data_IF_806895881563
#
_entry.id   IF_806895881563
#
_cell.length_a   1.000
_cell.length_b   1.000
_cell.length_c   1.000
_cell.angle_alpha   90.00
_cell.angle_beta   90.00
_cell.angle_gamma   90.00
#
_symmetry.space_group_name_H-M   'P 1'
#
loop_
_entity.id
_entity.type
_entity.pdbx_description
1 polymer ?
#
# COMPACT_ATOMS: atom_id res chain seq x y z
N UNK A 1 1.21 42.07 6.60
CA UNK A 1 1.86 41.34 4.99
C UNK A 1 0.37 40.79 4.76
N UNK A 2 -0.26 41.02 3.59
CA UNK A 2 -1.76 40.71 3.57
C UNK A 2 -0.86 39.16 2.69
N UNK A 3 -1.60 38.61 3.15
CA UNK A 3 -1.56 36.79 2.51
C UNK A 3 -2.09 36.49 1.39
N UNK A 4 -1.27 35.99 0.57
CA UNK A 4 -2.64 35.72 -0.88
C UNK A 4 -3.01 34.64 -0.05
N UNK A 5 -4.13 34.10 0.21
CA UNK A 5 -4.88 33.24 0.24
C UNK A 5 -5.66 32.57 -0.73
N UNK A 6 -6.27 31.39 -0.31
CA UNK A 6 -7.05 30.54 -1.85
C UNK A 6 -8.10 31.26 -2.12
N UNK A 7 -9.09 32.36 -1.68
CA UNK A 7 -10.11 33.03 -1.85
C UNK A 7 -10.18 34.04 -2.71
N UNK A 8 -8.58 34.86 -2.48
CA UNK A 8 -7.46 35.70 -3.51
C UNK A 8 -7.43 34.88 -4.95
N UNK A 9 -6.87 34.34 -4.98
CA UNK A 9 -6.08 33.06 -6.13
C UNK A 9 -8.05 32.81 -6.76
N UNK A 10 -8.32 32.25 -6.11
CA UNK A 10 -9.95 32.00 -7.22
C UNK A 10 -10.33 33.05 -7.60
N UNK A 11 -10.68 34.46 -6.96
CA UNK A 11 -11.01 35.61 -7.42
C UNK A 11 -10.41 36.53 -8.61
N UNK A 12 -9.19 36.17 -8.44
CA UNK A 12 -7.88 36.65 -9.23
C UNK A 12 -7.92 36.05 -10.90
N UNK A 13 -8.30 34.76 -10.41
CA UNK A 13 -8.18 33.62 -11.93
C UNK A 13 -9.44 33.95 -12.52
N UNK A 14 -10.91 34.32 -11.59
CA UNK A 14 -12.14 34.59 -12.24
C UNK A 14 -12.28 35.92 -13.18
N UNK A 15 -11.37 36.82 -12.45
CA UNK A 15 -11.34 38.29 -13.06
C UNK A 15 -10.71 37.95 -14.20
N UNK A 16 -9.30 37.46 -14.08
CA UNK A 16 -8.52 37.24 -15.02
C UNK A 16 -9.25 36.81 -16.35
N UNK A 17 -9.52 35.35 -16.18
CA UNK A 17 -10.19 34.60 -17.52
C UNK A 17 -11.64 35.34 -17.90
N UNK A 18 -12.66 36.11 -17.01
CA UNK A 18 -13.34 36.61 -17.44
C UNK A 18 -13.05 37.85 -18.50
N UNK A 19 -12.13 37.97 -18.89
CA UNK A 19 -11.66 38.95 -19.70
C UNK A 19 -11.35 38.37 -21.00
N UNK A 20 -10.94 37.42 -20.94
CA UNK A 20 -10.77 36.44 -22.10
C UNK A 20 -11.23 35.35 -22.60
N UNK A 21 -12.56 34.86 -21.67
CA UNK A 21 -13.03 33.80 -22.48
C UNK A 21 -14.17 34.80 -23.21
N UNK A 22 -14.66 33.41 -24.19
CA UNK A 22 -16.05 33.99 -24.85
C UNK A 22 -17.25 34.47 -24.14
N UNK A 23 -18.17 35.55 -24.49
CA UNK A 23 -19.35 35.95 -23.59
C UNK A 23 -20.28 34.64 -23.34
N UNK A 24 -20.32 34.13 -24.04
CA UNK A 24 -21.19 33.02 -23.76
C UNK A 24 -21.00 32.34 -22.62
N UNK A 25 -19.59 31.92 -22.08
CA UNK A 25 -19.27 31.46 -21.08
C UNK A 25 -19.01 32.47 -19.70
N UNK A 26 -19.83 33.36 -19.91
CA UNK A 26 -19.82 34.74 -18.66
C UNK A 26 -21.57 34.96 -18.39
N UNK A 27 -21.35 34.81 -17.18
CA UNK A 27 -22.97 35.31 -16.39
C UNK A 27 -22.53 36.87 -15.88
N UNK A 28 -23.19 37.64 -16.49
CA UNK A 28 -23.14 39.51 -16.44
C UNK A 28 -21.65 39.46 -16.50
N UNK A 29 -21.27 39.45 -17.05
CA UNK A 29 -19.63 39.90 -17.46
C UNK A 29 -18.81 39.11 -16.83
N UNK A 30 -19.08 37.96 -16.04
CA UNK A 30 -18.09 36.84 -15.05
C UNK A 30 -18.31 36.01 -14.73
N UNK A 31 -17.01 35.20 -14.91
CA UNK A 31 -17.28 33.82 -15.29
C UNK A 31 -18.02 33.23 -14.09
N UNK A 32 -18.48 32.03 -14.23
CA UNK A 32 -19.05 31.76 -13.00
C UNK A 32 -18.01 30.69 -12.42
N UNK A 33 -18.65 30.10 -11.15
CA UNK A 33 -18.06 29.37 -10.36
C UNK A 33 -17.81 28.03 -11.27
N UNK A 34 -18.76 27.59 -11.94
CA UNK A 34 -19.22 26.29 -12.53
C UNK A 34 -18.03 26.36 -14.15
N UNK A 35 -18.32 27.68 -14.70
CA UNK A 35 -17.52 27.77 -15.52
C UNK A 35 -15.99 27.72 -15.43
N UNK A 36 -15.31 28.14 -14.39
CA UNK A 36 -14.29 27.75 -13.62
C UNK A 36 -13.96 26.78 -13.54
N UNK A 37 -14.42 25.96 -12.40
CA UNK A 37 -15.03 24.65 -12.15
C UNK A 37 -14.23 23.67 -13.59
N UNK A 38 -15.04 23.94 -14.59
CA UNK A 38 -14.72 23.31 -16.04
C UNK A 38 -13.62 23.70 -16.51
N UNK A 39 -13.03 24.77 -17.06
CA UNK A 39 -12.48 25.29 -17.64
C UNK A 39 -10.54 24.91 -16.59
N UNK A 40 -10.74 24.56 -15.45
CA UNK A 40 -9.50 23.89 -14.91
C UNK A 40 -9.78 22.36 -14.46
N UNK A 41 -10.50 21.98 -15.71
CA UNK A 41 -10.48 20.61 -15.83
C UNK A 41 -11.27 19.70 -14.96
N UNK A 42 -11.76 20.47 -13.55
CA UNK A 42 -12.82 20.06 -12.74
C UNK A 42 -14.30 19.70 -12.95
N UNK A 43 -14.32 18.42 -12.29
CA UNK A 43 -15.90 18.24 -12.36
C UNK A 43 -16.88 19.82 -12.26
N UNK A 44 -18.11 19.95 -12.34
CA UNK A 44 -19.18 21.01 -12.37
C UNK A 44 -18.91 20.93 -10.72
N UNK A 45 -18.84 22.05 -10.26
CA UNK A 45 -19.14 22.30 -9.04
C UNK A 45 -17.86 22.46 -8.19
N UNK A 46 -16.63 22.63 -8.45
CA UNK A 46 -15.49 22.05 -7.57
C UNK A 46 -15.01 23.24 -7.13
N UNK A 47 -14.92 24.53 -7.65
CA UNK A 47 -15.02 25.81 -6.81
C UNK A 47 -15.72 26.13 -5.70
N UNK A 48 -17.12 25.63 -6.28
CA UNK A 48 -17.90 25.81 -4.77
C UNK A 48 -17.38 25.26 -4.07
N UNK A 49 -17.38 23.96 -4.20
CA UNK A 49 -16.82 23.24 -2.80
C UNK A 49 -15.47 23.87 -2.34
N UNK A 50 -14.55 24.40 -2.77
CA UNK A 50 -13.47 25.25 -2.46
C UNK A 50 -14.15 26.39 -1.49
N UNK A 51 -14.65 27.35 -1.89
CA UNK A 51 -15.70 28.06 -0.86
C UNK A 51 -15.99 27.95 0.04
N UNK A 52 -16.80 26.48 0.04
CA UNK A 52 -17.46 25.90 0.88
C UNK A 52 -16.18 25.42 2.43
N UNK A 53 -15.22 25.19 1.64
CA UNK A 53 -14.38 24.56 3.01
C UNK A 53 -13.56 25.97 3.16
N UNK A 54 -13.17 27.22 2.28
CA UNK A 54 -12.87 28.10 3.00
C UNK A 54 -13.34 28.83 4.35
N UNK A 55 -15.28 28.90 3.58
CA UNK A 55 -16.15 28.96 4.54
C UNK A 55 -15.90 28.04 6.23
N UNK A 56 -15.42 27.26 6.34
CA UNK A 56 -15.29 26.47 7.96
C UNK A 56 -13.82 26.13 8.05
N UNK A 57 -12.58 26.54 7.13
CA UNK A 57 -11.55 26.90 7.49
C UNK A 57 -10.76 27.92 6.82
N UNK A 58 -10.65 28.94 6.45
CA UNK A 58 -10.36 30.45 6.57
C UNK A 58 -8.64 30.04 5.78
N UNK A 59 -8.49 28.93 6.50
CA UNK A 59 -6.48 28.92 6.34
C UNK A 59 -6.63 27.98 5.23
N UNK A 60 -7.41 27.46 4.33
CA UNK A 60 -7.59 26.19 3.47
C UNK A 60 -6.70 26.61 2.38
N UNK A 61 -5.57 25.43 2.22
CA UNK A 61 -5.41 25.53 1.10
C UNK A 61 -5.45 24.88 -0.11
N UNK A 62 -5.63 25.07 -1.22
CA UNK A 62 -5.58 24.17 -2.76
C UNK A 62 -4.47 23.20 -2.71
N UNK A 63 -4.57 21.99 -2.81
CA UNK A 63 -3.46 21.30 -2.88
C UNK A 63 -2.50 21.13 -3.87
N UNK A 64 -1.42 20.91 -4.29
CA UNK A 64 -0.11 21.08 -5.18
C UNK A 64 -1.04 20.47 -6.32
N UNK A 65 -1.18 19.24 -6.13
CA UNK A 65 -1.59 18.37 -6.92
C UNK A 65 -2.76 19.10 -8.05
N UNK A 66 -3.89 19.69 -7.42
CA UNK A 66 -4.96 20.13 -7.88
C UNK A 66 -4.39 21.54 -8.95
N UNK A 67 -3.63 22.17 -8.32
CA UNK A 67 -2.61 23.84 -9.06
C UNK A 67 -2.29 22.88 -10.27
N UNK A 68 -1.15 21.95 -10.22
CA UNK A 68 -0.72 21.62 -11.97
C UNK A 68 -1.63 20.87 -12.18
N UNK A 69 -3.01 20.40 -12.10
CA UNK A 69 -3.64 20.22 -12.64
C UNK A 69 -4.71 21.29 -13.01
N UNK A 70 -4.76 22.38 -12.61
CA UNK A 70 -5.20 23.44 -12.97
C UNK A 70 -4.57 24.51 -14.16
N UNK A 71 -3.44 24.36 -13.77
CA UNK A 71 -2.25 25.13 -14.92
C UNK A 71 -2.16 24.11 -16.00
N UNK A 72 -1.97 22.87 -16.05
CA UNK A 72 -1.88 22.06 -17.40
C UNK A 72 -3.33 22.05 -18.19
N UNK A 73 -4.59 22.38 -17.23
CA UNK A 73 -5.16 22.93 -18.21
C UNK A 73 -5.91 24.11 -18.63
N UNK A 74 -5.23 25.10 -17.90
CA UNK A 74 -5.52 26.31 -18.46
C UNK A 74 -4.54 26.56 -19.58
N UNK A 75 -3.40 25.92 -19.70
CA UNK A 75 -2.45 25.83 -20.95
C UNK A 75 -2.72 24.96 -22.00
N UNK A 76 -3.30 24.08 -21.86
CA UNK A 76 -3.96 22.89 -23.22
C UNK A 76 -5.24 24.29 -23.48
N UNK A 77 -6.19 24.28 -22.85
CA UNK A 77 -7.21 25.25 -23.48
C UNK A 77 -7.10 26.47 -23.92
N UNK A 78 -5.73 27.58 -23.29
CA UNK A 78 -5.95 29.06 -23.55
C UNK A 78 -4.74 29.18 -24.01
N UNK A 79 -3.59 28.15 -24.71
CA UNK A 79 -2.86 28.74 -24.67
C UNK A 79 -1.80 29.69 -24.03
N UNK A 80 -1.33 30.47 -25.22
CA UNK A 80 -0.65 32.08 -24.33
C UNK A 80 -1.31 32.75 -23.53
N UNK A 81 -2.66 32.56 -23.98
CA UNK A 81 -3.64 33.32 -22.76
C UNK A 81 -3.65 33.02 -21.37
N UNK A 82 -2.96 31.93 -20.98
CA UNK A 82 -3.08 31.19 -19.54
C UNK A 82 -2.30 32.16 -19.09
N UNK A 83 -1.16 32.73 -19.47
CA UNK A 83 0.29 33.04 -18.74
C UNK A 83 -0.31 33.82 -17.37
N UNK A 84 -0.54 34.73 -17.55
CA UNK A 84 -1.55 35.67 -16.71
C UNK A 84 -2.06 34.75 -15.20
N UNK A 85 -2.79 33.86 -15.75
CA UNK A 85 -3.47 32.55 -14.34
C UNK A 85 -2.44 32.02 -14.23
N UNK A 86 -1.90 31.32 -15.19
CA UNK A 86 0.07 30.95 -14.25
C UNK A 86 0.38 31.43 -13.62
N UNK A 87 0.67 32.41 -13.80
CA UNK A 87 1.78 33.53 -13.03
C UNK A 87 0.59 33.35 -11.49
N UNK A 88 -0.29 33.72 -11.39
CA UNK A 88 -1.03 33.56 -10.42
C UNK A 88 -1.24 32.73 -9.46
N UNK A 89 -1.24 31.48 -10.08
CA UNK A 89 -1.16 29.46 -9.60
C UNK A 89 0.38 29.63 -8.50
N UNK A 90 1.59 30.06 -9.49
CA UNK A 90 3.05 30.05 -9.17
C UNK A 90 3.04 31.28 -8.53
N UNK A 91 2.65 32.19 -8.06
CA UNK A 91 2.47 33.21 -6.77
C UNK A 91 1.96 32.56 -5.37
N UNK A 92 0.72 32.24 -5.98
CA UNK A 92 0.11 31.07 -4.82
C UNK A 92 1.05 30.51 -4.05
N UNK A 93 1.66 29.45 -4.75
CA UNK A 93 2.90 28.20 -4.42
C UNK A 93 4.03 28.87 -3.50
N UNK A 94 4.14 30.08 -4.00
CA UNK A 94 5.42 30.52 -3.37
C UNK A 94 5.07 31.18 -2.35
N UNK A 95 4.17 31.80 -1.83
CA UNK A 95 3.36 32.70 -0.75
C UNK A 95 2.84 32.12 0.29
N UNK A 96 2.33 30.39 -0.26
CA UNK A 96 1.86 29.44 0.66
C UNK A 96 2.82 27.98 0.61
N UNK A 97 2.89 27.43 2.43
CA UNK A 97 3.36 26.17 2.06
C UNK A 97 2.31 25.13 1.39
N UNK A 98 1.69 24.87 0.09
CA UNK A 98 0.90 24.09 -0.35
C UNK A 98 0.94 23.14 -0.02
N UNK A 99 0.14 21.90 0.79
CA UNK A 99 0.08 20.67 0.78
C UNK A 99 0.13 20.10 -0.15
N UNK A 100 0.21 18.88 -0.25
CA UNK A 100 0.06 17.86 -1.19
C UNK A 100 -1.46 17.38 -0.45
N UNK A 101 -1.85 16.85 -1.62
CA UNK A 101 -3.23 16.34 -1.83
C UNK A 101 -2.92 14.97 -1.14
N UNK A 102 -4.07 14.62 -0.07
CA UNK A 102 -4.04 13.04 0.94
C UNK A 102 -5.22 12.92 0.46
N UNK A 103 -4.87 11.97 -0.32
CA UNK A 103 -6.28 10.32 -1.06
C UNK A 103 -5.37 9.49 -0.87
N UNK A 104 -7.05 8.65 -1.10
CA UNK A 104 -6.92 7.08 -0.96
C UNK A 104 -6.17 6.52 0.70
N UNK A 105 -5.53 5.59 0.49
CA UNK A 105 -4.58 4.83 1.87
C UNK A 105 -4.26 6.11 2.56
N UNK A 106 -3.85 6.81 2.08
CA UNK A 106 -2.72 8.01 3.04
C UNK A 106 -3.80 9.19 3.95
N UNK A 107 -5.44 9.17 3.54
CA UNK A 107 -6.10 9.50 4.03
C UNK A 107 -5.94 8.91 5.69
N UNK A 108 -6.05 7.59 5.89
CA UNK A 108 -6.11 7.07 7.30
C UNK A 108 -4.54 6.46 7.09
N UNK A 109 -3.82 6.27 6.42
CA UNK A 109 -2.14 6.43 7.05
C UNK A 109 -1.14 7.21 6.35
N UNK A 110 -1.45 8.01 6.81
CA UNK A 110 -0.19 9.36 6.61
C UNK A 110 1.10 8.99 6.45
N UNK A 111 1.76 8.05 7.20
CA UNK A 111 3.28 7.70 7.03
C UNK A 111 3.42 6.34 6.20
N UNK A 112 2.12 5.61 5.60
CA UNK A 112 2.43 4.30 5.41
C UNK A 112 3.93 3.89 4.40
N UNK A 113 4.65 3.53 4.57
CA UNK A 113 6.06 3.08 3.64
C UNK A 113 5.93 2.38 2.12
N UNK A 114 4.70 3.26 1.35
CA UNK A 114 4.06 2.79 0.08
C UNK A 114 5.39 1.64 -0.91
N UNK A 115 6.68 2.69 -0.53
CA UNK A 115 7.92 1.62 -1.12
C UNK A 115 8.53 0.81 -0.95
N UNK A 116 8.07 0.73 0.27
CA UNK A 116 8.72 -0.71 1.35
C UNK A 116 9.19 -1.77 0.74
N UNK A 117 8.41 -2.48 -0.19
CA UNK A 117 8.53 -3.44 -1.24
C UNK A 117 8.86 -3.26 -2.50
N UNK A 118 9.23 -1.70 -2.81
CA UNK A 118 10.22 -1.65 -4.04
C UNK A 118 11.19 -2.42 -4.48
N UNK A 119 11.80 -2.90 -3.64
CA UNK A 119 12.93 -3.73 -3.42
C UNK A 119 13.48 -4.59 -2.20
N UNK A 120 13.36 -5.89 -2.26
CA UNK A 120 14.10 -6.65 -1.31
C UNK A 120 15.44 -6.96 -0.85
N UNK A 121 15.90 -5.71 -0.40
CA UNK A 121 17.38 -5.91 -0.58
C UNK A 121 17.73 -5.83 0.80
N UNK A 122 17.30 -6.19 2.06
CA UNK A 122 17.48 -6.13 3.28
C UNK A 122 16.79 -7.66 4.03
N UNK A 123 17.93 -7.85 4.90
CA UNK A 123 16.76 -9.31 5.60
C UNK A 123 15.54 -8.79 6.59
N UNK A 124 15.11 -7.47 6.71
CA UNK A 124 14.11 -7.44 7.04
C UNK A 124 13.09 -7.30 6.15
N UNK A 125 13.00 -7.37 4.93
CA UNK A 125 12.78 -6.59 3.96
C UNK A 125 11.89 -7.94 3.28
N UNK A 126 12.97 -8.83 3.29
CA UNK A 126 13.54 -10.28 3.05
C UNK A 126 12.38 -11.24 4.11
N UNK A 127 12.55 -11.06 5.29
CA UNK A 127 11.47 -11.78 6.19
C UNK A 127 10.43 -11.58 6.16
N UNK A 128 9.90 -10.11 6.06
CA UNK A 128 8.75 -9.62 6.16
C UNK A 128 7.53 -9.91 4.57
N UNK A 129 8.76 -10.27 3.70
CA UNK A 129 7.73 -10.72 2.18
C UNK A 129 8.00 -11.99 2.38
N UNK A 130 8.32 -13.25 3.19
CA UNK A 130 8.65 -14.33 2.94
C UNK A 130 6.85 -14.75 4.37
N UNK A 131 7.39 -13.60 5.20
CA UNK A 131 5.34 -13.72 6.08
C UNK A 131 4.86 -13.59 5.24
N UNK A 132 4.31 -12.72 4.49
CA UNK A 132 3.25 -12.61 3.64
C UNK A 132 3.43 -13.48 2.55
N UNK A 133 4.38 -14.05 2.11
CA UNK A 133 3.72 -15.05 1.42
C UNK A 133 3.27 -16.63 2.21
N UNK A 134 3.35 -16.25 3.27
CA UNK A 134 2.37 -17.54 4.35
C UNK A 134 1.35 -16.81 3.97
N UNK A 135 1.04 -15.71 5.21
CA UNK A 135 -0.04 -14.96 5.82
C UNK A 135 -1.05 -13.86 4.76
N UNK A 136 -0.24 -13.24 3.96
CA UNK A 136 -0.55 -12.47 3.54
C UNK A 136 -1.24 -12.75 1.72
N UNK A 137 -2.34 -11.48 1.33
CA UNK A 137 -3.35 -11.87 0.24
C UNK A 137 -3.45 -10.41 -0.62
N UNK A 138 -2.95 -10.58 -2.00
CA UNK A 138 -3.34 -9.54 -3.01
C UNK A 138 -4.78 -10.08 -3.53
N UNK A 139 -5.90 -9.27 -3.60
CA UNK A 139 -7.13 -9.12 -4.74
C UNK A 139 -7.98 -7.85 -5.31
N UNK A 140 -8.28 -8.12 -6.28
CA UNK A 140 -8.90 -6.94 -6.82
C UNK A 140 -10.03 -6.23 -6.18
N UNK A 141 -9.73 -5.46 -5.98
CA UNK A 141 -11.03 -4.20 -5.68
C UNK A 141 -11.05 -3.01 -6.48
N UNK A 142 -12.47 -3.35 -7.25
CA UNK A 142 -13.25 -2.97 -8.57
C UNK A 142 -11.84 -2.36 -9.59
N UNK A 143 -11.22 -1.55 -10.08
CA UNK A 143 -10.36 -0.85 -11.12
C UNK A 143 -8.60 -1.09 -10.04
N UNK A 144 -8.66 -1.22 -8.98
CA UNK A 144 -7.96 -1.30 -7.57
C UNK A 144 -7.01 -2.34 -7.02
N UNK A 145 -6.06 -2.85 -6.35
CA UNK A 145 -5.74 -4.00 -5.73
C UNK A 145 -6.11 -3.87 -4.24
N UNK A 146 -6.48 -4.41 -3.46
CA UNK A 146 -6.41 -4.50 -1.85
C UNK A 146 -5.46 -5.44 -1.75
N UNK A 147 -4.30 -5.01 -0.82
CA UNK A 147 -3.55 -5.82 0.05
C UNK A 147 -4.39 -6.33 1.26
N UNK A 148 -4.32 -7.51 1.88
CA UNK A 148 -4.83 -7.97 3.32
C UNK A 148 -3.39 -9.34 3.97
N UNK A 149 -3.77 -8.87 5.33
CA UNK A 149 -3.07 -10.37 6.26
C UNK A 149 -4.32 -10.15 7.47
N UNK A 150 -4.77 -11.26 7.22
CA UNK A 150 -5.67 -11.62 8.47
C UNK A 150 -5.25 -13.32 8.97
N UNK A 151 -5.18 -12.94 10.32
CA UNK A 151 -4.82 -13.64 11.47
C UNK A 151 -5.78 -14.14 12.27
N UNK A 152 -5.60 -15.51 12.89
CA UNK A 152 -6.21 -15.53 14.04
C UNK A 152 -5.57 -15.01 15.36
N UNK A 153 -6.41 -14.28 16.04
CA UNK A 153 -5.93 -13.60 17.35
C UNK A 153 -4.81 -13.98 18.52
N UNK A 154 -4.56 -15.35 18.61
CA UNK A 154 -3.17 -15.68 19.45
C UNK A 154 -1.94 -15.45 18.96
N UNK A 155 -1.27 -16.11 19.38
CA UNK A 155 0.51 -15.71 19.61
C UNK A 155 0.83 -14.76 17.96
N UNK A 156 0.07 -15.19 16.92
CA UNK A 156 0.60 -14.38 15.85
C UNK A 156 0.26 -12.88 15.75
N UNK A 157 -0.95 -12.33 16.38
CA UNK A 157 -0.86 -10.69 16.77
C UNK A 157 -0.18 -9.80 16.63
N UNK A 158 0.92 -10.46 17.34
CA UNK A 158 2.49 -9.36 17.80
C UNK A 158 3.35 -9.25 16.52
N UNK A 159 2.96 -10.12 15.94
CA UNK A 159 3.77 -10.02 14.47
C UNK A 159 2.97 -9.38 13.75
N UNK A 160 1.55 -9.32 13.34
CA UNK A 160 1.14 -8.24 13.00
C UNK A 160 0.91 -6.99 13.21
N UNK A 161 1.15 -6.67 14.72
CA UNK A 161 1.56 -5.52 15.01
C UNK A 161 3.01 -4.92 14.73
N UNK A 162 3.78 -5.87 15.08
CA UNK A 162 5.22 -5.23 14.52
C UNK A 162 5.39 -5.22 12.71
N UNK A 163 4.48 -5.47 11.98
CA UNK A 163 4.71 -6.02 10.49
C UNK A 163 3.92 -4.53 10.08
N UNK A 164 2.79 -4.10 10.75
CA UNK A 164 2.16 -2.85 10.63
C UNK A 164 3.18 -1.72 11.34
N UNK A 165 3.84 -1.42 12.17
CA UNK A 165 4.73 -0.60 12.55
C UNK A 165 5.78 -0.42 11.33
N UNK A 166 6.41 -1.66 11.47
CA UNK A 166 7.32 -1.83 9.95
C UNK A 166 7.16 -0.88 8.59
N UNK A 167 5.91 -1.14 8.29
CA UNK A 167 5.37 -0.42 7.10
C UNK A 167 4.89 0.66 7.33
N UNK A 168 4.59 1.55 9.01
CA UNK A 168 4.30 2.56 9.32
C UNK A 168 2.71 2.81 8.95
N UNK A 169 2.12 1.41 9.08
CA UNK A 169 0.60 1.66 9.27
C UNK A 169 -0.17 2.01 10.42
N UNK A 170 -0.99 3.11 10.38
CA UNK A 170 -1.81 3.45 11.27
C UNK A 170 -2.78 1.97 12.29
N UNK A 171 -2.04 2.08 13.48
CA UNK A 171 -2.57 0.94 14.41
C UNK A 171 -4.29 1.17 15.14
N UNK A 172 -4.72 1.95 14.67
CA UNK A 172 -6.03 2.55 14.75
C UNK A 172 -7.55 1.82 13.79
N UNK A 173 -6.31 1.38 12.54
CA UNK A 173 -7.37 0.66 12.05
C UNK A 173 -6.96 -0.85 11.84
N UNK A 174 -6.31 -1.72 12.68
CA UNK A 174 -6.37 -2.95 12.44
C UNK A 174 -7.76 -3.45 12.74
N UNK A 175 -8.78 -4.05 12.24
CA UNK A 175 -9.82 -4.47 12.79
C UNK A 175 -9.68 -5.27 13.49
N UNK A 176 -10.27 -5.90 14.39
CA UNK A 176 -11.19 -7.00 15.11
C UNK A 176 -12.30 -7.90 15.03
N UNK A 177 -12.76 -8.91 14.13
CA UNK A 177 -13.56 -9.81 13.44
C UNK A 177 -13.51 -11.08 14.54
N UNK A 178 -14.90 -11.03 14.79
CA UNK A 178 -15.36 -12.39 15.72
C UNK A 178 -16.05 -12.96 14.97
N UNK A 179 -15.37 -14.38 14.22
CA UNK A 179 -16.40 -15.32 13.44
C UNK A 179 -17.39 -16.56 14.28
N UNK A 180 -18.13 -17.33 13.57
CA UNK A 180 -18.89 -18.15 14.14
C UNK A 180 -19.01 -19.07 13.43
N UNK A 181 -18.15 -19.94 13.34
CA UNK A 181 -18.26 -20.79 12.35
C UNK A 181 -17.97 -22.17 13.16
N UNK A 182 -19.10 -23.18 13.52
CA UNK A 182 -18.78 -24.01 14.76
C UNK A 182 -18.44 -23.34 16.20
N UNK A 183 -16.95 -23.02 16.02
CA UNK A 183 -16.79 -22.25 17.14
C UNK A 183 -16.26 -20.65 17.35
N UNK A 184 -16.42 -19.74 18.60
CA UNK A 184 -16.35 -18.43 18.34
C UNK A 184 -14.39 -18.13 18.14
N UNK A 185 -14.43 -17.85 17.14
CA UNK A 185 -13.20 -17.45 16.72
C UNK A 185 -12.54 -16.02 16.20
N UNK A 186 -11.79 -15.50 17.21
CA UNK A 186 -11.38 -14.25 16.83
C UNK A 186 -10.45 -14.10 15.92
N UNK A 187 -10.33 -12.81 15.08
CA UNK A 187 -9.03 -12.39 14.23
C UNK A 187 -8.89 -11.38 14.16
N UNK A 188 -7.93 -10.80 13.44
CA UNK A 188 -7.16 -9.78 13.66
C UNK A 188 -6.32 -9.57 12.28
N UNK A 189 -6.47 -8.58 11.71
CA UNK A 189 -6.39 -7.95 10.46
C UNK A 189 -6.21 -6.30 10.35
N UNK A 190 -5.24 -6.16 8.69
CA UNK A 190 -5.12 -5.34 8.51
C UNK A 190 -5.13 -5.23 6.61
N UNK A 191 -5.97 -4.47 6.40
CA UNK A 191 -6.37 -4.12 5.18
C UNK A 191 -6.48 -2.88 4.23
N UNK A 192 -6.00 -2.58 3.12
CA UNK A 192 -6.02 -1.34 2.55
C UNK A 192 -6.01 -1.42 0.87
N UNK A 193 -6.34 -0.46 0.23
CA UNK A 193 -6.39 -0.33 -1.01
C UNK A 193 -4.88 0.85 -1.15
N UNK A 194 -4.31 0.53 -1.98
CA UNK A 194 -2.86 0.84 -3.10
C UNK A 194 -2.55 0.11 -3.96
N UNK A 195 -2.39 0.71 -5.00
CA UNK A 195 -2.23 0.06 -6.38
C UNK A 195 -0.51 0.17 -6.32
N UNK A 196 -0.09 0.96 -5.68
CA UNK A 196 1.42 1.42 -5.75
C UNK A 196 2.13 0.17 -4.58
N UNK A 197 1.73 -0.03 -3.76
CA UNK A 197 1.90 -0.94 -2.95
C UNK A 197 1.80 -1.98 -2.82
N UNK A 198 0.79 -2.46 -3.60
CA UNK A 198 0.49 -4.05 -4.60
C UNK A 198 1.17 -3.98 -5.56
N UNK A 199 1.53 -2.87 -6.65
CA UNK A 199 2.49 -3.20 -7.78
C UNK A 199 3.87 -3.96 -7.36
N UNK A 200 4.37 -2.75 -6.52
CA UNK A 200 5.59 -3.53 -6.36
C UNK A 200 6.01 -5.19 -5.42
N UNK A 201 4.60 -5.51 -4.53
CA UNK A 201 4.55 -6.97 -3.90
C UNK A 201 4.93 -7.77 -5.23
N UNK A 202 3.65 -7.63 -6.65
CA UNK A 202 4.22 -8.04 -7.36
C UNK A 202 5.05 -8.37 -8.54
N UNK A 203 6.14 -7.10 -8.67
CA UNK A 203 7.34 -6.97 -8.97
C UNK A 203 7.99 -7.97 -8.71
N UNK A 204 8.07 -8.20 -7.50
CA UNK A 204 8.93 -9.30 -6.59
C UNK A 204 8.26 -10.70 -6.96
N UNK A 205 7.51 -10.76 -7.29
CA UNK A 205 6.54 -12.32 -7.41
C UNK A 205 5.83 -12.56 -6.82
N UNK A 206 4.73 -11.41 -6.22
CA UNK A 206 3.73 -11.69 -5.10
C UNK A 206 2.25 -12.23 -6.20
N UNK A 207 1.57 -13.23 -5.90
CA UNK A 207 0.27 -13.37 -6.75
C UNK A 207 -1.02 -12.92 -6.16
N UNK A 208 -1.59 -12.05 -7.48
CA UNK A 208 -2.73 -11.88 -7.56
C UNK A 208 -4.16 -12.92 -6.98
N UNK A 209 -5.39 -12.88 -6.17
CA UNK A 209 -6.37 -13.59 -6.70
C UNK A 209 -6.00 -15.26 -5.35
N UNK A 210 -7.37 -15.69 -5.29
CA UNK A 210 -7.17 -16.90 -4.53
C UNK A 210 -6.69 -17.73 -3.99
N UNK A 211 -6.09 -18.31 -5.63
CA UNK A 211 -5.31 -19.21 -6.05
C UNK A 211 -3.80 -19.04 -5.47
N UNK A 212 -3.43 -18.25 -4.72
CA UNK A 212 -2.11 -17.18 -4.62
C UNK A 212 -1.10 -18.93 -3.84
N UNK A 213 -1.60 -19.43 -3.15
CA UNK A 213 -1.38 -20.66 -1.99
C UNK A 213 -1.00 -21.70 -2.95
N UNK A 214 -1.60 -22.04 -4.09
CA UNK A 214 -1.29 -23.25 -4.67
C UNK A 214 -0.33 -22.61 -5.85
N UNK A 215 -0.28 -21.31 -6.05
CA UNK A 215 0.67 -20.98 -7.29
C UNK A 215 1.86 -20.04 -6.87
N UNK A 216 1.84 -20.21 -5.98
CA UNK A 216 3.47 -19.69 -5.55
C UNK A 216 4.58 -20.13 -6.12
N UNK A 217 6.00 -19.46 -6.48
CA UNK A 217 7.05 -19.78 -6.46
C UNK A 217 8.00 -18.97 -5.82
N UNK A 218 9.58 -19.68 -5.80
CA UNK A 218 10.55 -19.12 -4.90
C UNK A 218 11.14 -17.74 -5.61
N UNK A 219 11.01 -16.39 -5.11
CA UNK A 219 11.26 -15.23 -5.30
C UNK A 219 12.68 -14.92 -5.94
N UNK A 220 12.89 -14.25 -7.06
CA UNK A 220 13.96 -14.19 -6.97
C UNK A 220 14.79 -13.24 -5.96
N UNK A 221 16.18 -13.78 -5.48
CA UNK A 221 16.55 -12.49 -3.88
C UNK A 221 18.39 -12.49 -4.43
N UNK A 222 18.71 -11.34 -4.21
CA UNK A 222 20.22 -11.12 -4.37
C UNK A 222 21.41 -12.14 -3.91
N UNK A 223 21.14 -12.43 -2.64
CA UNK A 223 21.94 -13.30 -1.97
C UNK A 223 21.44 -14.75 -1.01
N UNK A 224 22.27 -15.06 -0.29
CA UNK A 224 21.77 -16.32 0.23
C UNK A 224 21.33 -15.87 1.50
N UNK A 225 21.49 -14.77 2.26
CA UNK A 225 21.38 -13.91 3.28
C UNK A 225 19.89 -13.51 3.12
N UNK A 226 19.03 -13.05 2.25
CA UNK A 226 17.52 -12.61 1.92
C UNK A 226 17.14 -13.86 2.40
N UNK A 227 17.32 -14.81 1.49
CA UNK A 227 16.95 -15.95 1.07
C UNK A 227 16.83 -16.87 2.56
N UNK A 228 17.54 -16.88 3.32
CA UNK A 228 17.38 -17.25 4.64
C UNK A 228 16.80 -16.35 5.43
N UNK A 229 16.22 -15.87 5.07
CA UNK A 229 15.32 -14.37 6.09
C UNK A 229 14.09 -14.51 5.76
N UNK A 230 13.91 -14.70 4.31
CA UNK A 230 12.80 -15.02 3.49
C UNK A 230 12.18 -16.29 3.93
N UNK A 231 12.60 -17.14 3.86
CA UNK A 231 12.28 -18.76 4.38
C UNK A 231 12.10 -19.05 6.28
N UNK A 232 12.67 -18.06 6.51
CA UNK A 232 12.35 -17.72 8.00
C UNK A 232 11.39 -17.13 8.08
N UNK A 233 10.79 -15.85 7.69
CA UNK A 233 9.48 -15.36 7.56
C UNK A 233 8.26 -16.11 7.25
N UNK A 234 8.55 -17.26 6.17
CA UNK A 234 7.63 -17.80 5.61
C UNK A 234 7.69 -18.81 6.47
N UNK A 235 8.44 -19.52 7.26
CA UNK A 235 8.34 -20.64 8.49
C UNK A 235 7.54 -19.91 9.77
N UNK A 236 7.74 -18.47 9.62
CA UNK A 236 6.67 -18.05 11.48
C UNK A 236 5.52 -17.64 11.38
N UNK A 237 5.46 -17.65 9.83
CA UNK A 237 3.79 -17.98 9.22
C UNK A 237 3.28 -18.83 9.61
N UNK A 238 3.94 -19.74 8.19
CA UNK A 238 3.35 -21.46 8.25
C UNK A 238 3.45 -22.87 8.92
N UNK A 239 4.88 -22.41 9.38
CA UNK A 239 6.10 -23.59 9.51
C UNK A 239 4.92 -24.00 10.82
N UNK A 240 5.84 -25.17 11.15
CA UNK A 240 5.27 -26.27 12.68
C UNK A 240 6.21 -25.80 13.82
N UNK A 241 5.28 -25.41 15.08
CA UNK A 241 6.51 -25.16 16.23
C UNK A 241 7.04 -26.45 16.90
N UNK A 242 8.20 -26.50 16.92
CA UNK A 242 9.05 -27.61 17.51
C UNK A 242 9.30 -28.60 16.78
N UNK A 243 9.27 -28.20 15.36
CA UNK A 243 9.44 -29.46 14.22
C UNK A 243 10.71 -27.77 13.02
N UNK A 244 11.23 -28.27 12.23
CA UNK A 244 11.39 -27.66 11.15
C UNK A 244 10.87 -27.67 9.86
N UNK A 245 9.40 -27.93 9.48
CA UNK A 245 8.77 -28.66 8.70
C UNK A 245 8.47 -26.97 8.24
N UNK A 246 7.65 -26.98 6.94
CA UNK A 246 7.20 -26.08 6.11
C UNK A 246 5.69 -27.03 5.06
N UNK A 247 4.84 -25.66 5.24
CA UNK A 247 4.02 -26.35 3.99
C UNK A 247 3.70 -25.45 2.73
N UNK A 248 3.22 -26.46 1.89
CA UNK A 248 2.47 -25.26 0.83
C UNK A 248 1.53 -26.11 0.01
N UNK A 249 0.61 -25.24 -0.41
CA UNK A 249 -0.15 -25.55 -1.44
C UNK A 249 0.61 -25.51 -2.76
N UNK A 250 1.56 -25.17 -2.88
CA UNK A 250 2.32 -25.03 -4.28
C UNK A 250 3.37 -26.26 -4.25
N UNK A 251 3.80 -26.93 -5.06
CA UNK A 251 4.59 -28.05 -4.71
C UNK A 251 5.80 -27.34 -5.39
N UNK A 252 5.47 -26.74 -6.59
CA UNK A 252 6.46 -25.87 -7.73
C UNK A 252 7.19 -25.05 -6.47
N UNK A 253 6.53 -24.39 -5.40
CA UNK A 253 7.64 -23.77 -4.23
C UNK A 253 8.49 -24.57 -3.43
N UNK A 254 8.01 -25.47 -2.75
CA UNK A 254 8.69 -26.31 -2.11
C UNK A 254 9.78 -27.22 -2.56
N UNK A 255 9.78 -27.42 -4.26
CA UNK A 255 10.71 -28.24 -4.77
C UNK A 255 11.83 -26.80 -4.83
N UNK A 256 11.20 -25.89 -5.41
CA UNK A 256 12.90 -24.70 -5.59
C UNK A 256 13.24 -24.11 -4.64
N UNK A 257 12.93 -24.52 -2.95
CA UNK A 257 13.00 -24.34 -1.89
C UNK A 257 14.20 -25.55 -1.59
N UNK A 258 13.41 -26.50 -1.65
CA UNK A 258 14.75 -28.08 -1.48
C UNK A 258 16.30 -27.82 -2.73
N UNK A 259 15.62 -27.27 -3.66
CA UNK A 259 16.74 -27.46 -4.65
C UNK A 259 17.57 -25.98 -4.03
N UNK A 260 17.07 -25.28 -4.22
CA UNK A 260 18.12 -23.81 -3.45
C UNK A 260 19.02 -23.84 -2.09
N UNK A 261 18.34 -24.42 -1.68
CA UNK A 261 19.13 -24.91 -0.28
C UNK A 261 19.50 -26.72 0.23
N UNK A 262 19.48 -26.82 -1.25
CA UNK A 262 20.08 -28.17 -1.48
C UNK A 262 19.92 -29.45 0.19
N UNK A 263 18.34 -29.62 0.04
CA UNK A 263 17.93 -30.07 1.37
C UNK A 263 17.56 -31.63 1.08
N UNK A 264 18.39 -32.37 1.80
CA UNK A 264 18.42 -33.96 1.35
C UNK A 264 16.80 -34.34 1.92
N UNK A 265 16.20 -34.31 2.54
CA UNK A 265 14.49 -34.49 3.08
C UNK A 265 13.58 -34.81 2.06
N UNK A 266 12.60 -35.82 1.89
CA UNK A 266 11.75 -36.27 0.60
C UNK A 266 10.61 -34.89 0.98
N UNK A 267 9.85 -34.80 0.16
CA UNK A 267 8.27 -34.17 0.00
C UNK A 267 7.63 -35.29 0.59
N UNK A 268 6.28 -34.74 0.79
CA UNK A 268 5.40 -35.60 0.94
C UNK A 268 4.16 -34.97 0.93
N UNK A 269 3.32 -35.04 0.85
CA UNK A 269 1.35 -34.81 0.56
C UNK A 269 1.26 -34.89 1.75
N UNK A 270 0.23 -34.08 1.99
CA UNK A 270 -0.74 -34.12 3.32
C UNK A 270 -2.31 -33.53 2.48
N UNK A 271 -3.24 -34.47 3.14
CA UNK A 271 -4.53 -33.16 2.59
C UNK A 271 -5.26 -32.94 3.98
N UNK A 272 -5.56 -31.66 3.79
CA UNK A 272 -6.62 -30.81 4.73
C UNK A 272 -7.50 -31.39 5.06
N UNK A 273 -8.35 -30.98 6.18
CA UNK A 273 -9.41 -31.74 7.00
C UNK A 273 -10.48 -30.37 5.84
N UNK A 274 -10.34 -29.49 5.49
CA UNK A 274 -11.08 -29.16 4.47
C UNK A 274 -11.01 -29.13 3.37
N UNK A 275 -10.07 -30.43 2.90
CA UNK A 275 -10.40 -30.97 1.71
C UNK A 275 -9.23 -30.54 0.63
N UNK A 276 -8.95 -29.66 1.01
CA UNK A 276 -7.31 -28.89 0.47
C UNK A 276 -6.02 -29.86 0.65
N UNK A 277 -4.89 -29.89 -0.60
CA UNK A 277 -3.89 -30.68 -0.71
C UNK A 277 -2.33 -29.52 -0.25
N UNK A 278 -2.03 -30.38 0.53
CA UNK A 278 -0.32 -29.28 0.92
C UNK A 278 0.82 -30.60 0.67
N UNK A 279 2.15 -29.70 0.72
CA UNK A 279 3.34 -30.29 -0.03
C UNK A 279 4.34 -30.28 1.57
N UNK A 280 4.60 -31.02 2.42
CA UNK A 280 5.64 -30.58 3.47
C UNK A 280 6.77 -31.22 3.06
N UNK A 281 8.06 -30.29 3.79
CA UNK A 281 9.55 -30.60 3.25
C UNK A 281 10.05 -30.34 4.92
N UNK A 282 10.90 -31.21 5.92
CA UNK A 282 12.31 -30.97 6.83
C UNK A 282 12.99 -30.03 6.35
N UNK A 283 12.99 -28.84 6.62
CA UNK A 283 14.21 -28.27 6.04
C UNK A 283 15.52 -28.46 7.02
N UNK A 284 15.79 -29.24 8.09
CA UNK A 284 16.67 -29.81 8.74
C UNK A 284 17.40 -29.02 10.31
N UNK A 285 18.18 -29.36 11.05
CA UNK A 285 18.23 -28.18 12.06
C UNK A 285 19.36 -27.45 12.19
N UNK A 286 20.41 -27.70 11.07
CA UNK A 286 21.54 -26.88 10.19
C UNK A 286 21.05 -25.83 9.47
N UNK A 287 20.10 -26.04 8.75
CA UNK A 287 19.54 -24.38 7.81
C UNK A 287 18.14 -23.80 9.12
N UNK A 288 17.85 -24.44 9.87
CA UNK A 288 17.03 -23.93 10.74
C UNK A 288 18.32 -22.83 11.76
N UNK A 289 19.42 -23.31 11.91
CA UNK A 289 20.00 -22.57 12.82
C UNK A 289 20.59 -21.65 11.99
N UNK A 290 20.88 -21.51 10.66
CA UNK A 290 21.53 -20.55 10.15
C UNK A 290 20.45 -19.60 10.00
N UNK A 291 19.21 -20.08 9.28
CA UNK A 291 18.22 -18.91 9.18
C UNK A 291 18.04 -18.05 10.87
N UNK A 292 18.05 -18.74 12.01
CA UNK A 292 17.42 -18.07 13.12
C UNK A 292 19.09 -17.27 13.52
N UNK A 293 20.41 -17.67 12.78
CA UNK A 293 21.83 -17.00 13.36
C UNK A 293 21.51 -15.46 12.40
N UNK A 294 21.38 -15.82 11.04
CA UNK A 294 20.54 -14.86 10.05
C UNK A 294 19.83 -14.08 10.07
N UNK A 295 18.99 -14.00 11.16
CA UNK A 295 17.90 -12.89 11.34
C UNK A 295 17.25 -13.09 12.66
N UNK A 296 17.12 -12.45 13.83
CA UNK A 296 17.42 -12.55 15.09
C UNK A 296 15.96 -11.88 15.39
N UNK A 297 15.02 -11.49 14.60
CA UNK A 297 14.10 -10.39 15.30
C UNK A 297 12.72 -11.40 14.39
N UNK A 298 12.87 -12.46 14.50
CA UNK A 298 11.89 -13.86 14.44
C UNK A 298 10.78 -13.70 15.42
N UNK A 299 9.83 -14.75 15.55
CA UNK A 299 9.03 -15.59 16.66
C UNK A 299 9.51 -16.36 17.54
N UNK A 300 9.97 -15.49 18.73
CA UNK A 300 10.71 -16.32 20.09
C UNK A 300 10.33 -17.34 20.27
N UNK A 301 8.72 -18.10 19.90
CA UNK A 301 8.41 -19.21 20.53
C UNK A 301 8.33 -20.72 19.64
N UNK A 302 9.30 -20.06 18.06
CA UNK A 302 9.75 -21.06 17.49
C UNK A 302 11.58 -21.05 17.20
N UNK A 303 11.96 -20.16 18.00
CA UNK A 303 12.96 -20.21 18.00
C UNK A 303 13.79 -21.26 19.13
N UNK A 304 13.13 -21.56 20.33
CA UNK A 304 13.37 -22.06 21.66
C UNK A 304 13.66 -23.46 21.08
N UNK A 305 13.54 -24.08 20.36
CA UNK A 305 13.75 -25.74 20.37
C UNK A 305 15.18 -25.81 19.56
N UNK A 306 15.57 -24.65 18.63
CA UNK A 306 16.85 -24.95 17.62
C UNK A 306 18.19 -24.03 18.52
N UNK A 307 17.98 -23.18 19.45
CA UNK A 307 19.15 -22.44 20.62
C UNK A 307 19.68 -23.30 21.08
#
# INVERSE_FOLDING_TARGET
MIKYDTLMLINDLKSQLSNIMPINLLYRGNLTDENLSIILGQVKGHIKKKRNQIKNDPNYLIPLDALEVYSKNLICRLGNDAQIAIKLIEKYCKINDVPKAIYGVNRYHPNLKIEYFKSINTKEKAYWFGWLYAEGWLSKHGNNIRFGVELHKDDKKDLLIKFANTISFNLEYIDDEIRRDGELTDYVRIRFVSDDFSQYLINNGFIVGKEKSKQIELPYLDSRELYLAFLLGYYDGDGKVSTSIITSGSIKFIIQIKEHFNIPFKIWRTDSEWGGIGYNIYLGMDLMREMLSNYIDSLLRKRVHFE
#
